data_IF_702200172128
#
_entry.id   IF_702200172128
#
_cell.length_a   1.000
_cell.length_b   1.000
_cell.length_c   1.000
_cell.angle_alpha   90.00
_cell.angle_beta   90.00
_cell.angle_gamma   90.00
#
_symmetry.space_group_name_H-M   'P 1'
#
loop_
_entity.id
_entity.type
_entity.pdbx_description
1 polymer ?
#
# COMPACT_ATOMS: atom_id res chain seq x y z
N UNK A 1 21.83 0.57 17.42
CA UNK A 1 20.71 1.22 16.46
C UNK A 1 20.00 0.83 14.83
N UNK A 2 18.89 0.23 15.43
CA UNK A 2 18.52 -0.69 13.95
C UNK A 2 17.68 -0.06 13.34
N UNK A 3 17.63 0.34 11.76
CA UNK A 3 16.11 0.43 11.17
C UNK A 3 15.70 -0.49 10.41
N UNK A 4 14.29 -0.77 10.83
CA UNK A 4 13.73 -2.09 10.08
C UNK A 4 13.00 -1.27 9.27
N UNK A 5 13.20 -1.77 7.75
CA UNK A 5 12.91 -0.83 6.89
C UNK A 5 11.60 -2.27 5.92
N UNK A 6 10.32 -1.93 6.08
CA UNK A 6 9.21 -2.85 5.56
C UNK A 6 8.70 -2.63 4.34
N UNK A 7 9.35 -3.09 3.05
CA UNK A 7 9.44 -3.07 1.40
C UNK A 7 9.08 -4.82 1.04
N UNK A 8 9.35 -4.63 -0.43
CA UNK A 8 9.66 -6.17 -0.78
C UNK A 8 10.39 -5.77 -1.92
N UNK A 9 10.60 -7.27 -2.71
CA UNK A 9 12.04 -7.47 -3.41
C UNK A 9 12.44 -6.59 -4.57
N UNK A 10 11.29 -6.78 -5.27
CA UNK A 10 11.42 -5.40 -6.49
C UNK A 10 11.12 -4.28 -6.70
N UNK A 11 10.84 -3.33 -4.77
CA UNK A 11 11.30 -1.99 -4.80
C UNK A 11 12.63 -1.50 -5.34
N UNK A 12 12.41 0.20 -5.67
CA UNK A 12 12.85 0.64 -6.51
C UNK A 12 14.23 1.15 -5.67
N UNK A 13 15.28 1.87 -6.64
CA UNK A 13 16.41 2.61 -6.02
C UNK A 13 16.58 3.10 -4.57
N UNK A 14 15.53 3.41 -4.40
CA UNK A 14 14.88 4.29 -3.10
C UNK A 14 15.25 3.55 -1.56
N UNK A 15 15.24 2.08 -1.68
CA UNK A 15 15.71 1.23 -0.30
C UNK A 15 17.44 1.17 -0.16
N UNK A 16 18.10 0.83 -1.16
CA UNK A 16 19.75 0.91 -1.38
C UNK A 16 20.33 2.37 -1.03
N UNK A 17 19.18 3.52 -1.56
CA UNK A 17 20.00 5.29 -1.53
C UNK A 17 19.55 4.90 0.43
N UNK A 18 18.95 4.88 0.98
CA UNK A 18 18.12 5.10 1.80
C UNK A 18 18.71 4.41 3.21
N UNK A 19 19.77 2.83 3.12
CA UNK A 19 20.36 2.00 3.57
C UNK A 19 21.78 2.51 3.82
N UNK A 20 22.22 3.15 2.51
CA UNK A 20 23.57 3.68 2.43
C UNK A 20 23.85 5.31 4.13
N UNK A 21 21.98 5.55 3.84
CA UNK A 21 22.60 7.08 4.41
C UNK A 21 22.18 6.75 5.58
N UNK A 22 21.98 5.23 6.33
CA UNK A 22 21.47 4.79 7.64
C UNK A 22 22.76 4.83 7.88
N UNK A 23 23.55 3.95 7.12
CA UNK A 23 25.20 3.34 7.58
C UNK A 23 26.57 4.49 7.26
N UNK A 24 25.86 5.02 6.68
CA UNK A 24 26.73 6.62 6.87
C UNK A 24 26.83 7.35 7.98
N UNK A 25 25.43 7.17 8.39
CA UNK A 25 25.47 8.35 10.48
C UNK A 25 25.40 6.96 11.28
N UNK A 26 26.66 5.89 11.23
CA UNK A 26 26.70 4.89 11.84
C UNK A 26 25.61 3.78 12.28
N UNK A 27 24.26 4.05 11.56
CA UNK A 27 22.90 3.20 12.17
C UNK A 27 23.20 1.97 11.21
N UNK A 28 22.65 0.66 11.91
CA UNK A 28 22.52 -0.11 11.08
C UNK A 28 20.99 -0.74 10.72
N UNK A 29 20.53 -1.13 9.29
CA UNK A 29 19.18 -1.18 8.08
C UNK A 29 18.98 -2.64 8.47
N UNK A 30 18.12 -3.06 8.52
CA UNK A 30 17.14 -4.33 8.78
C UNK A 30 16.26 -4.40 7.04
N UNK A 31 16.59 -4.84 6.09
CA UNK A 31 15.42 -5.11 5.05
C UNK A 31 14.58 -5.99 5.41
N UNK A 32 13.45 -5.91 5.25
CA UNK A 32 12.91 -7.03 5.41
C UNK A 32 11.42 -6.87 4.06
N UNK A 33 11.72 -8.04 3.15
CA UNK A 33 10.75 -8.05 1.83
C UNK A 33 9.46 -8.57 2.11
N UNK A 34 8.39 -8.01 2.36
CA UNK A 34 7.36 -8.23 2.97
C UNK A 34 6.70 -9.53 1.65
N UNK A 35 6.98 -9.62 0.29
CA UNK A 35 6.45 -10.12 -0.13
C UNK A 35 7.16 -11.72 -0.33
N UNK A 36 8.35 -11.81 0.11
CA UNK A 36 8.95 -12.84 0.67
C UNK A 36 8.89 -13.88 1.83
N UNK A 37 8.45 -13.27 2.40
CA UNK A 37 7.70 -14.08 3.72
C UNK A 37 6.00 -14.30 3.20
N UNK A 38 6.02 -15.63 3.40
CA UNK A 38 6.20 -16.75 3.86
C UNK A 38 7.23 -17.80 3.66
N UNK A 39 7.30 -17.76 2.38
CA UNK A 39 8.35 -19.04 1.71
C UNK A 39 9.80 -18.68 1.60
N UNK A 40 10.34 -17.66 2.26
CA UNK A 40 11.36 -17.37 1.48
C UNK A 40 12.30 -16.82 3.28
N UNK A 41 11.33 -16.04 4.23
CA UNK A 41 11.82 -15.10 5.27
C UNK A 41 11.03 -15.88 6.10
N UNK A 42 11.54 -16.19 7.32
CA UNK A 42 10.74 -16.58 9.02
C UNK A 42 10.56 -15.65 9.39
N UNK A 43 9.61 -15.43 9.96
CA UNK A 43 8.68 -14.44 11.19
C UNK A 43 8.27 -15.71 12.55
N UNK A 44 8.81 -15.30 13.28
CA UNK A 44 8.64 -15.91 14.99
C UNK A 44 7.77 -14.36 15.80
N UNK A 45 6.83 -14.78 16.44
CA UNK A 45 6.39 -13.61 17.31
C UNK A 45 5.79 -14.36 18.51
N UNK A 46 6.46 -13.75 19.32
CA UNK A 46 6.16 -14.48 20.95
C UNK A 46 5.18 -13.80 21.70
N UNK A 47 4.11 -14.17 22.32
CA UNK A 47 3.35 -13.16 23.10
C UNK A 47 2.81 -13.74 23.88
N UNK A 48 3.06 -13.42 25.61
CA UNK A 48 2.29 -13.95 26.83
C UNK A 48 3.49 -14.14 27.76
N UNK A 49 3.93 -15.41 28.14
CA UNK A 49 5.44 -15.57 29.20
C UNK A 49 6.00 -15.50 28.58
N UNK A 50 6.63 -15.98 27.03
CA UNK A 50 7.68 -15.10 26.69
C UNK A 50 7.52 -13.91 25.77
N UNK A 51 7.82 -12.72 25.52
CA UNK A 51 7.93 -11.48 25.06
C UNK A 51 9.12 -11.46 23.79
N UNK A 52 8.96 -11.26 22.72
CA UNK A 52 9.70 -10.89 21.73
C UNK A 52 9.72 -11.26 19.90
N UNK A 53 10.55 -11.11 19.24
CA UNK A 53 9.96 -11.83 17.76
C UNK A 53 11.49 -11.23 16.76
N UNK A 54 11.35 -12.28 15.96
CA UNK A 54 13.03 -12.66 15.04
C UNK A 54 12.11 -12.61 13.82
N UNK A 55 12.74 -11.88 13.13
CA UNK A 55 12.77 -12.09 11.48
C UNK A 55 14.38 -12.98 11.42
N UNK A 56 14.01 -13.83 10.20
CA UNK A 56 14.85 -14.40 9.35
C UNK A 56 15.40 -14.21 8.41
N UNK A 57 15.70 -13.79 7.71
CA UNK A 57 16.40 -14.37 6.28
C UNK A 57 17.74 -14.35 5.32
N UNK A 58 18.13 -15.94 5.26
CA UNK A 58 18.55 -16.79 5.29
C UNK A 58 19.68 -16.85 6.60
N UNK A 59 20.89 -16.23 6.13
CA UNK A 59 22.09 -15.88 7.14
C UNK A 59 21.55 -14.75 7.93
N UNK A 60 20.92 -14.01 7.62
CA UNK A 60 20.54 -12.64 8.14
C UNK A 60 19.22 -12.80 9.69
N UNK A 61 19.57 -12.11 10.99
CA UNK A 61 18.68 -12.26 11.86
C UNK A 61 18.23 -11.38 12.57
N UNK A 62 17.62 -10.43 12.86
CA UNK A 62 17.11 -9.41 13.65
C UNK A 62 15.83 -9.80 14.49
N UNK A 63 16.81 -9.69 15.98
CA UNK A 63 15.54 -9.51 16.94
C UNK A 63 14.71 -7.97 17.19
N UNK A 64 13.84 -8.25 17.10
CA UNK A 64 12.69 -6.91 17.37
C UNK A 64 13.16 -6.27 18.38
N UNK A 65 13.45 -6.43 19.43
CA UNK A 65 13.54 -5.72 20.40
C UNK A 65 15.33 -4.58 20.05
N UNK A 66 15.92 -4.93 18.89
CA UNK A 66 17.08 -4.49 18.60
C UNK A 66 16.67 -2.90 17.85
N UNK A 67 14.93 -3.22 17.41
CA UNK A 67 14.96 -1.75 16.60
C UNK A 67 13.91 -0.51 16.95
N UNK A 68 15.25 0.04 16.48
CA UNK A 68 15.20 1.40 16.94
C UNK A 68 14.21 2.53 16.36
N UNK A 69 13.67 2.10 14.72
CA UNK A 69 12.73 2.77 13.89
C UNK A 69 12.15 1.60 13.25
N UNK A 70 10.90 2.27 12.98
CA UNK A 70 10.61 1.19 11.82
C UNK A 70 10.22 2.25 10.62
N UNK A 71 11.02 2.38 8.76
CA UNK A 71 10.00 2.88 8.04
C UNK A 71 8.89 2.06 7.20
N UNK A 72 8.13 2.32 7.34
CA UNK A 72 6.63 1.90 6.29
C UNK A 72 6.37 2.25 4.97
N UNK A 73 7.48 1.72 4.32
CA UNK A 73 7.37 1.82 2.61
C UNK A 73 6.62 1.75 1.85
N UNK A 74 6.65 0.19 1.30
CA UNK A 74 5.87 -0.42 0.45
C UNK A 74 5.00 -2.04 1.47
N UNK A 75 4.51 -2.20 1.04
CA UNK A 75 3.74 -3.70 1.47
C UNK A 75 3.12 -4.60 0.68
N UNK A 76 3.71 -5.57 0.15
CA UNK A 76 3.54 -6.72 -0.65
C UNK A 76 3.37 -7.99 0.11
N UNK A 77 2.72 -8.27 0.81
CA UNK A 77 2.54 -9.76 1.91
C UNK A 77 2.31 -10.68 1.10
N UNK A 78 3.39 -11.65 0.99
CA UNK A 78 2.87 -13.01 0.74
C UNK A 78 2.68 -13.25 -0.88
N UNK A 79 3.25 -12.17 -1.46
CA UNK A 79 3.08 -12.18 -2.91
C UNK A 79 3.77 -12.86 -3.37
N UNK A 80 5.04 -13.72 -3.04
CA UNK A 80 5.93 -14.83 -3.63
C UNK A 80 5.12 -16.17 -3.58
N UNK A 81 3.60 -16.00 -2.88
CA UNK A 81 3.05 -17.33 -2.23
C UNK A 81 2.66 -17.68 -4.07
N UNK A 82 2.90 -19.15 -4.55
CA UNK A 82 2.56 -19.38 -5.68
C UNK A 82 1.31 -19.50 -6.41
N UNK A 83 1.06 -19.03 -7.41
CA UNK A 83 -0.13 -18.92 -8.19
C UNK A 83 -0.67 -20.35 -8.53
N UNK A 84 0.09 -21.19 -8.80
CA UNK A 84 -0.70 -22.66 -8.70
C UNK A 84 -0.71 -23.24 -7.92
N UNK A 85 -0.74 -22.34 -6.54
CA UNK A 85 -1.50 -22.93 -5.04
C UNK A 85 -3.36 -22.49 -5.52
N UNK A 86 -3.84 -23.51 -4.87
CA UNK A 86 -5.61 -23.30 -4.81
C UNK A 86 -5.69 -21.57 -4.60
N UNK A 87 -6.79 -21.16 -5.77
CA UNK A 87 -7.16 -19.49 -5.32
C UNK A 87 -7.59 -19.72 -3.61
N UNK A 88 -8.05 -20.35 -3.31
CA UNK A 88 -8.69 -20.21 -1.62
C UNK A 88 -8.10 -20.24 -0.96
N UNK A 89 -7.01 -21.21 -0.66
CA UNK A 89 -5.83 -21.71 0.20
C UNK A 89 -5.29 -20.41 -0.02
N UNK A 90 -4.48 -20.07 -1.02
CA UNK A 90 -3.86 -18.83 -1.96
C UNK A 90 -4.56 -17.34 -0.97
N UNK A 91 -5.68 -16.93 -1.30
CA UNK A 91 -6.09 -16.27 -0.77
C UNK A 91 -6.16 -15.85 1.29
N UNK A 92 -6.30 -16.75 1.53
CA UNK A 92 -6.54 -17.24 3.07
C UNK A 92 -4.71 -16.71 3.85
N UNK A 93 -4.07 -17.37 2.86
CA UNK A 93 -2.73 -17.57 2.97
C UNK A 93 -2.00 -16.35 3.15
N UNK A 94 -2.42 -15.25 1.96
CA UNK A 94 -2.34 -13.86 1.84
C UNK A 94 -2.91 -12.77 2.88
N UNK A 95 -3.62 -13.47 2.81
CA UNK A 95 -4.71 -12.63 4.14
C UNK A 95 -3.64 -12.85 5.55
N UNK A 96 -3.78 -14.00 5.87
CA UNK A 96 -3.31 -14.46 7.38
C UNK A 96 -1.61 -13.70 6.93
N UNK A 97 -1.03 -13.20 6.28
CA UNK A 97 0.35 -12.67 5.89
C UNK A 97 0.08 -11.36 6.24
N UNK A 98 -0.69 -10.85 5.85
CA UNK A 98 -1.16 -9.52 5.80
C UNK A 98 -1.17 -9.33 7.40
N UNK A 99 -2.48 -9.79 8.09
CA UNK A 99 -2.29 -9.16 8.93
C UNK A 99 -1.36 -9.52 10.22
N UNK A 100 -0.24 -10.77 10.18
CA UNK A 100 0.75 -11.05 11.57
C UNK A 100 1.40 -10.49 10.63
N UNK A 101 1.77 -9.74 9.55
CA UNK A 101 3.15 -8.52 9.12
C UNK A 101 2.32 -7.05 10.06
N UNK A 102 1.65 -7.14 9.50
CA UNK A 102 0.70 -5.99 10.97
C UNK A 102 0.50 -6.00 12.05
N UNK A 103 0.34 -6.87 12.53
CA UNK A 103 0.62 -6.98 14.10
C UNK A 103 2.15 -6.64 14.63
N UNK A 104 3.22 -7.65 14.30
CA UNK A 104 4.35 -7.47 14.20
C UNK A 104 4.65 -6.01 14.35
N UNK A 105 4.09 -5.07 13.42
CA UNK A 105 4.87 -3.85 12.91
C UNK A 105 4.03 -2.75 13.95
N UNK A 106 2.71 -2.95 14.31
CA UNK A 106 2.04 -2.95 14.95
C UNK A 106 2.48 -2.63 17.22
N UNK A 107 2.98 -3.48 16.77
CA UNK A 107 3.40 -4.15 18.02
C UNK A 107 4.86 -3.63 18.84
N UNK A 108 5.56 -2.63 17.56
CA UNK A 108 7.13 -2.37 18.00
C UNK A 108 6.62 -1.27 18.21
N UNK A 109 6.98 -1.05 19.82
CA UNK A 109 7.64 0.21 20.26
C UNK A 109 8.51 1.22 20.06
N UNK A 110 9.06 1.59 18.62
CA UNK A 110 9.85 2.75 18.29
C UNK A 110 9.38 3.24 17.36
N UNK A 111 10.32 4.52 17.02
CA UNK A 111 10.05 5.37 15.93
C UNK A 111 9.01 4.62 15.14
N UNK A 112 8.10 5.27 14.47
CA UNK A 112 7.65 4.38 12.88
C UNK A 112 7.31 5.52 12.05
N UNK A 113 7.91 5.43 10.71
CA UNK A 113 7.71 7.14 9.17
C UNK A 113 6.99 5.64 8.55
N UNK A 114 6.07 6.04 8.17
CA UNK A 114 4.78 6.44 9.31
C UNK A 114 4.61 5.90 9.98
N UNK A 115 3.54 6.23 11.23
CA UNK A 115 2.46 4.62 11.88
C UNK A 115 1.49 4.30 10.73
N UNK A 116 1.52 3.23 10.73
CA UNK A 116 0.43 2.56 10.37
C UNK A 116 -0.80 3.20 10.21
N UNK A 117 -1.61 3.38 11.41
CA UNK A 117 -2.94 4.19 11.53
C UNK A 117 -2.80 5.16 10.31
N UNK A 118 -1.61 6.60 10.77
CA UNK A 118 -2.09 7.52 10.19
C UNK A 118 -1.93 7.41 8.79
N UNK A 119 -1.43 6.27 8.63
CA UNK A 119 -1.52 6.26 6.81
C UNK A 119 -2.61 5.52 6.29
N UNK A 120 -3.31 4.39 6.96
CA UNK A 120 -4.55 4.41 7.10
C UNK A 120 -6.12 5.10 6.97
N UNK A 121 -5.45 6.39 7.86
CA UNK A 121 -6.50 7.04 7.98
C UNK A 121 -6.43 8.49 6.61
N UNK A 122 -4.95 8.66 6.21
CA UNK A 122 -4.12 9.45 5.55
C UNK A 122 -4.60 8.95 3.80
N UNK A 123 -4.94 7.69 3.91
CA UNK A 123 -5.14 7.08 2.57
C UNK A 123 -7.00 7.29 1.78
N UNK A 124 -7.63 8.00 2.74
CA UNK A 124 -8.78 8.42 2.31
C UNK A 124 -8.85 9.63 1.56
N UNK A 125 -8.69 9.48 0.27
CA UNK A 125 -8.81 10.48 -0.67
C UNK A 125 -9.85 11.43 -0.82
N UNK A 126 -11.07 11.48 -0.20
CA UNK A 126 -11.98 12.09 0.31
C UNK A 126 -11.87 12.99 0.88
N UNK A 127 -11.23 12.40 2.50
CA UNK A 127 -10.35 12.97 3.99
C UNK A 127 -9.38 14.58 3.23
N UNK A 128 -8.51 13.44 2.42
CA UNK A 128 -8.00 14.63 1.88
C UNK A 128 -8.10 15.85 1.33
N UNK A 129 -8.91 15.51 0.54
CA UNK A 129 -9.75 17.12 0.10
C UNK A 129 -10.76 17.82 0.93
N UNK A 130 -11.05 17.17 1.61
CA UNK A 130 -12.09 17.84 2.79
C UNK A 130 -11.21 18.70 3.54
N UNK A 131 -10.18 18.47 4.09
CA UNK A 131 -9.24 18.64 5.10
C UNK A 131 -7.96 19.97 4.45
N UNK A 132 -7.85 19.65 3.17
CA UNK A 132 -6.98 20.64 2.15
C UNK A 132 -7.64 21.72 1.88
N UNK A 133 -9.13 21.56 1.75
CA UNK A 133 -10.18 22.77 1.89
C UNK A 133 -10.41 23.68 2.97
N UNK A 134 -10.66 22.85 4.10
CA UNK A 134 -10.16 23.86 5.66
C UNK A 134 -8.98 24.22 5.95
N UNK A 135 -8.22 23.78 5.17
CA UNK A 135 -6.56 24.27 5.53
C UNK A 135 -6.35 25.90 4.60
N UNK A 136 -7.17 26.19 3.26
CA UNK A 136 -7.54 27.43 2.76
C UNK A 136 -6.53 26.83 1.48
N UNK A 137 -6.44 25.49 0.93
CA UNK A 137 -5.92 24.46 -0.07
C UNK A 137 -6.75 25.13 -1.07
N UNK A 138 -6.50 25.41 -2.36
CA UNK A 138 -7.34 25.42 -3.33
C UNK A 138 -7.24 23.30 -3.78
N UNK A 139 -8.45 22.94 -4.01
CA UNK A 139 -8.82 21.25 -4.35
C UNK A 139 -9.86 21.84 -6.01
N UNK A 140 -9.75 20.79 -6.88
CA UNK A 140 -10.76 20.60 -7.68
C UNK A 140 -11.99 19.93 -6.90
N UNK A 141 -13.12 20.41 -7.93
CA UNK A 141 -14.42 20.07 -7.83
C UNK A 141 -14.28 18.46 -8.13
N UNK A 142 -14.73 17.61 -7.41
CA UNK A 142 -14.48 15.99 -7.18
C UNK A 142 -15.48 15.68 -7.14
N UNK A 143 -16.06 14.62 -7.98
CA UNK A 143 -17.95 13.97 -7.49
C UNK A 143 -16.93 12.42 -7.16
N UNK A 144 -17.35 11.24 -6.56
CA UNK A 144 -17.16 9.49 -6.36
C UNK A 144 -18.62 9.21 -6.13
N UNK A 145 -19.00 8.58 -7.58
CA UNK A 145 -20.38 7.86 -7.45
C UNK A 145 -20.36 7.15 -8.59
N UNK A 146 -21.40 6.20 -7.85
CA UNK A 146 -22.21 5.08 -9.28
C UNK A 146 -23.54 5.51 -9.68
N UNK A 147 -24.21 6.92 -9.48
CA UNK A 147 -25.75 7.20 -10.18
C UNK A 147 -25.09 8.00 -11.26
N UNK A 148 -25.27 7.06 -12.48
CA UNK A 148 -25.23 7.87 -13.87
C UNK A 148 -25.56 9.11 -14.01
N UNK A 149 -26.48 9.49 -13.36
CA UNK A 149 -27.56 10.88 -13.32
C UNK A 149 -26.28 12.14 -12.94
N UNK A 150 -25.93 11.39 -11.73
CA UNK A 150 -25.13 12.15 -11.12
C UNK A 150 -24.09 12.54 -11.83
N UNK A 151 -23.37 11.85 -12.30
CA UNK A 151 -22.41 12.38 -13.30
C UNK A 151 -22.48 13.12 -14.65
N UNK A 152 -23.51 13.01 -15.60
CA UNK A 152 -24.47 14.10 -16.29
C UNK A 152 -24.58 15.37 -16.21
N UNK A 153 -24.87 15.03 -14.72
CA UNK A 153 -25.13 16.87 -13.99
C UNK A 153 -23.92 17.37 -13.98
N UNK A 154 -22.76 16.69 -13.35
CA UNK A 154 -21.08 17.32 -12.96
C UNK A 154 -20.50 17.50 -13.88
N UNK A 155 -20.94 16.78 -15.07
CA UNK A 155 -19.91 17.16 -16.38
C UNK A 155 -21.16 18.40 -17.03
N UNK A 156 -21.89 18.30 -17.09
CA UNK A 156 -22.18 19.89 -17.49
C UNK A 156 -22.62 20.94 -16.82
N UNK A 157 -22.30 20.66 -15.48
CA UNK A 157 -21.50 22.23 -14.21
C UNK A 157 -20.09 22.25 -14.48
N UNK A 158 -19.54 21.51 -15.30
CA UNK A 158 -18.12 21.53 -15.43
C UNK A 158 -17.69 21.97 -16.99
N UNK A 159 -18.98 21.91 -18.15
CA UNK A 159 -18.39 21.78 -19.62
C UNK A 159 -17.76 22.28 -19.99
N UNK A 160 -17.34 24.06 -19.50
CA UNK A 160 -16.08 24.91 -19.86
C UNK A 160 -14.76 24.36 -19.72
N UNK A 161 -14.33 23.24 -18.85
CA UNK A 161 -13.37 22.72 -18.31
C UNK A 161 -12.94 21.54 -18.72
N UNK A 162 -13.99 20.89 -18.96
CA UNK A 162 -14.16 19.24 -18.90
C UNK A 162 -13.96 18.65 -17.53
N UNK A 163 -14.29 17.20 -17.56
CA UNK A 163 -13.84 16.56 -16.48
C UNK A 163 -12.72 15.19 -16.75
N UNK A 164 -12.01 14.85 -15.82
CA UNK A 164 -11.49 13.73 -15.68
C UNK A 164 -12.06 12.55 -14.88
N UNK A 165 -11.84 11.23 -15.29
CA UNK A 165 -11.88 10.26 -14.24
C UNK A 165 -10.80 9.29 -13.91
N UNK A 166 -11.02 8.38 -12.87
CA UNK A 166 -9.88 7.93 -12.03
C UNK A 166 -10.54 6.93 -10.93
N UNK A 167 -9.69 5.83 -10.93
CA UNK A 167 -10.17 4.71 -9.84
C UNK A 167 -9.48 5.32 -8.17
N UNK A 168 -9.85 5.22 -7.13
CA UNK A 168 -9.79 5.36 -6.16
C UNK A 168 -8.75 4.81 -5.26
N UNK A 169 -9.04 3.14 -5.93
CA UNK A 169 -7.93 1.78 -5.68
C UNK A 169 -6.84 2.10 -6.66
N UNK A 170 -5.66 1.45 -6.43
CA UNK A 170 -5.14 0.71 -7.17
C UNK A 170 -5.19 -0.47 -7.66
N UNK A 171 -5.73 -0.90 -8.88
CA UNK A 171 -5.71 -2.47 -9.52
C UNK A 171 -5.20 -2.70 -10.99
N UNK A 172 -4.90 -3.69 -11.23
CA UNK A 172 -4.70 -4.54 -12.69
C UNK A 172 -5.58 -4.98 -13.24
N UNK A 173 -6.18 -4.32 -14.45
CA UNK A 173 -6.77 -5.38 -15.10
C UNK A 173 -6.51 -6.23 -15.60
N UNK A 174 -6.94 -7.76 -15.92
CA UNK A 174 -5.85 -8.61 -17.07
C UNK A 174 -6.49 -8.89 -17.68
N UNK A 175 -6.16 -8.73 -19.56
CA UNK A 175 -7.03 -9.11 -20.63
C UNK A 175 -6.68 -10.70 -20.63
N UNK A 176 -7.47 -10.90 -21.53
CA UNK A 176 -7.62 -12.57 -21.83
C UNK A 176 -6.03 -13.37 -22.03
N UNK A 177 -4.72 -12.60 -22.65
CA UNK A 177 -3.48 -13.13 -23.03
C UNK A 177 -2.71 -12.83 -21.43
N UNK A 178 -3.33 -12.53 -20.56
CA UNK A 178 -2.64 -12.03 -19.46
C UNK A 178 -1.69 -10.75 -18.83
N UNK A 179 -1.70 -10.41 -20.21
CA UNK A 179 -1.32 -8.39 -20.08
C UNK A 179 -2.10 -7.66 -18.89
N UNK A 180 -1.39 -6.50 -18.12
CA UNK A 180 -1.57 -6.17 -16.97
C UNK A 180 -2.33 -4.80 -17.88
N UNK A 181 -3.60 -4.09 -17.21
CA UNK A 181 -3.76 -2.99 -17.73
C UNK A 181 -4.33 -2.40 -16.74
N UNK A 182 -3.60 -0.88 -17.17
CA UNK A 182 -3.89 0.01 -15.28
C UNK A 182 -4.71 0.96 -16.27
N UNK A 183 -5.67 1.64 -14.95
CA UNK A 183 -6.53 2.48 -15.32
C UNK A 183 -5.79 3.25 -15.21
N UNK A 184 -5.45 4.83 -16.13
CA UNK A 184 -5.06 5.69 -15.50
C UNK A 184 -6.08 7.07 -15.90
N UNK A 185 -6.14 8.33 -15.13
CA UNK A 185 -6.72 9.23 -15.39
C UNK A 185 -7.24 9.82 -16.66
N UNK A 186 -7.70 9.54 -17.17
CA UNK A 186 -8.48 9.81 -18.37
C UNK A 186 -9.82 11.17 -18.43
N UNK A 187 -9.60 12.15 -19.49
CA UNK A 187 -10.52 12.79 -20.07
C UNK A 187 -11.89 12.12 -19.93
N UNK A 188 -12.93 12.83 -19.61
CA UNK A 188 -14.34 11.85 -19.81
C UNK A 188 -14.77 12.67 -21.33
N UNK A 189 -15.29 12.35 -22.40
CA UNK A 189 -15.20 13.13 -23.41
C UNK A 189 -17.28 12.44 -23.38
N UNK A 190 -17.72 13.23 -24.28
CA UNK A 190 -19.20 12.78 -24.60
C UNK A 190 -19.62 11.58 -24.58
N UNK A 191 -18.87 10.95 -25.74
CA UNK A 191 -19.17 9.83 -26.20
C UNK A 191 -19.19 8.42 -24.83
N UNK A 192 -18.28 8.85 -23.79
CA UNK A 192 -18.13 7.96 -22.50
C UNK A 192 -19.44 8.47 -21.34
N UNK A 193 -20.08 9.84 -21.78
CA UNK A 193 -21.15 10.00 -20.74
C UNK A 193 -22.53 9.49 -21.66
N UNK A 194 -22.46 8.88 -22.84
CA UNK A 194 -23.51 8.17 -23.61
C UNK A 194 -23.64 6.54 -22.77
N UNK A 195 -22.42 6.34 -21.98
CA UNK A 195 -22.11 4.81 -21.88
C UNK A 195 -21.71 4.41 -20.19
N UNK A 196 -22.67 5.48 -19.58
CA UNK A 196 -22.55 5.75 -17.79
C UNK A 196 -23.11 4.52 -17.73
N UNK A 197 -24.47 4.51 -18.09
CA UNK A 197 -25.11 2.97 -17.23
C UNK A 197 -24.45 2.42 -17.15
N UNK A 198 -23.34 1.82 -17.39
CA UNK A 198 -22.17 0.91 -16.97
C UNK A 198 -22.13 0.94 -15.73
N UNK A 199 -22.49 1.95 -15.03
CA UNK A 199 -21.94 2.37 -13.30
C UNK A 199 -22.93 1.65 -12.35
N UNK A 200 -23.90 0.98 -12.61
CA UNK A 200 -25.11 0.09 -11.99
C UNK A 200 -24.26 -0.95 -11.85
#
# INVERSE_FOLDING_TARGET
MTVLIITFSQDNESIPLVIKAIEAQGGKAFRFDTDRYPTEVQLDIYEGNSQGGIITDGEQKLDLSEVSSVWYRRMRYGKKIPDTMDQQYRNAAIQECRVTVRGMIASIKAFHFDKMSNVDVANNKQLQLQVAREVGLITPRTLSTNNPEAVKQFASECQDQGIVTKMLSSFAIYGEQGQEQVVFTNPVTAEDLEHVEGLR
#
